data_IF_017971334612
#
_entry.id   IF_017971334612
#
_cell.length_a   1.000
_cell.length_b   1.000
_cell.length_c   1.000
_cell.angle_alpha   90.00
_cell.angle_beta   90.00
_cell.angle_gamma   90.00
#
_symmetry.space_group_name_H-M   'P 1'
#
loop_
_entity.id
_entity.type
_entity.pdbx_description
1 polymer ?
#
# COMPACT_ATOMS: atom_id res chain seq x y z
N UNK A 1 0.59 15.04 -4.11
CA UNK A 1 0.69 15.06 -5.87
C UNK A 1 1.85 16.14 -6.48
N UNK A 2 2.51 17.45 -5.95
CA UNK A 2 2.95 18.66 -6.24
C UNK A 2 4.27 17.63 -6.49
N UNK A 3 4.88 16.86 -5.59
CA UNK A 3 6.03 16.39 -5.48
C UNK A 3 6.31 15.04 -7.61
N UNK A 4 4.87 14.35 -7.43
CA UNK A 4 4.88 13.08 -8.44
C UNK A 4 5.40 14.05 -10.02
N UNK A 5 6.78 12.83 -10.31
CA UNK A 5 7.19 13.41 -11.93
C UNK A 5 7.85 14.76 -11.87
N UNK A 6 8.38 14.89 -10.60
CA UNK A 6 9.11 16.31 -10.11
C UNK A 6 10.77 15.98 -9.48
N UNK A 7 10.03 15.45 -8.41
CA UNK A 7 11.28 14.36 -7.50
C UNK A 7 10.95 12.92 -7.44
N UNK A 8 11.97 12.20 -7.73
CA UNK A 8 11.69 10.60 -7.05
C UNK A 8 11.15 10.45 -5.91
N UNK A 9 9.79 9.63 -5.57
CA UNK A 9 9.62 9.76 -4.74
C UNK A 9 9.79 7.99 -4.08
N UNK A 10 9.78 7.58 -3.10
CA UNK A 10 10.17 6.22 -2.69
C UNK A 10 9.19 5.85 -1.63
N UNK A 11 8.65 4.59 -1.18
CA UNK A 11 7.47 4.41 -0.20
C UNK A 11 9.02 2.87 0.22
N UNK A 12 8.92 3.18 1.47
CA UNK A 12 9.33 1.86 2.15
C UNK A 12 8.86 1.03 2.95
N UNK A 13 8.21 -0.52 3.00
CA UNK A 13 7.07 -0.73 4.03
C UNK A 13 7.92 -1.95 4.88
N UNK A 14 7.58 -2.02 5.44
CA UNK A 14 8.56 -3.21 6.53
C UNK A 14 7.33 -3.60 7.69
N UNK A 15 5.97 -3.76 7.20
CA UNK A 15 5.14 -4.37 8.15
C UNK A 15 3.48 -4.06 7.62
N UNK A 16 2.79 -4.04 8.28
CA UNK A 16 1.45 -3.62 8.22
C UNK A 16 1.51 -2.63 7.56
N UNK A 17 0.73 -1.97 6.34
CA UNK A 17 0.18 -0.70 5.65
C UNK A 17 -1.03 -1.05 4.78
N UNK A 18 -1.76 -1.31 6.05
CA UNK A 18 -3.55 -1.42 4.96
C UNK A 18 -4.29 -0.28 5.03
N UNK A 19 -5.04 0.17 4.47
CA UNK A 19 -5.93 1.10 4.55
C UNK A 19 -5.67 2.51 3.77
N UNK A 20 -5.84 3.40 4.36
CA UNK A 20 -5.43 5.02 3.77
C UNK A 20 -4.05 5.11 3.81
N UNK A 21 -3.24 4.50 4.88
CA UNK A 21 -1.51 4.54 4.51
C UNK A 21 -1.11 4.03 3.72
N UNK A 22 -1.94 2.94 2.81
CA UNK A 22 -1.72 1.86 1.23
C UNK A 22 -1.72 3.18 0.34
N UNK A 23 -2.57 3.71 0.07
CA UNK A 23 -2.81 4.89 -0.66
C UNK A 23 -1.23 5.98 -0.92
N UNK A 24 -0.90 5.88 0.02
CA UNK A 24 0.18 7.17 0.46
C UNK A 24 1.37 6.33 -0.28
N UNK A 25 1.51 4.90 0.20
CA UNK A 25 3.21 4.65 -0.26
C UNK A 25 2.29 4.34 -2.41
N UNK A 26 1.67 3.92 -2.60
CA UNK A 26 1.01 3.91 -4.04
C UNK A 26 1.28 4.88 -4.70
N UNK A 27 1.52 5.83 -4.55
CA UNK A 27 1.54 7.32 -5.16
C UNK A 27 2.78 7.59 -4.91
N UNK A 28 4.12 6.77 -4.45
CA UNK A 28 5.40 7.00 -4.43
C UNK A 28 5.59 6.30 -5.96
N UNK A 29 6.43 6.65 -6.69
CA UNK A 29 7.22 5.86 -7.84
C UNK A 29 7.60 4.60 -7.68
N UNK A 30 8.63 4.33 -6.39
CA UNK A 30 8.63 2.92 -6.26
C UNK A 30 7.92 2.65 -4.93
N UNK A 31 8.08 1.31 -4.65
CA UNK A 31 7.67 0.53 -3.03
C UNK A 31 8.58 -0.34 -3.12
N UNK A 32 9.52 -0.27 -1.70
CA UNK A 32 10.40 -1.22 -1.79
C UNK A 32 9.69 -2.17 -0.45
N UNK A 33 9.03 -3.49 -0.70
CA UNK A 33 8.78 -4.09 0.41
C UNK A 33 9.37 -5.51 1.11
N UNK A 34 9.32 -5.06 2.44
CA UNK A 34 10.15 -6.28 3.14
C UNK A 34 9.33 -7.88 2.91
N UNK A 35 10.04 -9.09 2.65
CA UNK A 35 9.13 -10.11 2.17
C UNK A 35 8.18 -10.01 2.98
N UNK A 36 8.27 -10.28 4.42
CA UNK A 36 6.48 -10.30 5.21
C UNK A 36 5.90 -9.11 5.78
N UNK A 37 6.35 -8.50 4.66
CA UNK A 37 5.12 -6.73 4.88
C UNK A 37 4.12 -6.62 3.90
N UNK A 38 3.22 -6.34 4.66
CA UNK A 38 1.88 -5.72 3.75
C UNK A 38 1.20 -5.19 3.04
N UNK A 39 0.74 -4.50 2.39
CA UNK A 39 0.03 -3.50 1.72
C UNK A 39 -1.38 -4.18 0.89
N UNK A 40 -2.32 -3.67 1.38
CA UNK A 40 -3.51 -3.26 0.58
C UNK A 40 -4.33 -2.43 1.03
N UNK A 41 -5.76 -1.77 0.58
CA UNK A 41 -6.36 -1.30 0.72
C UNK A 41 -7.61 -1.54 1.60
N UNK A 42 -8.11 -2.79 1.77
CA UNK A 42 -8.92 -3.34 2.19
C UNK A 42 -8.14 -4.76 2.95
N UNK A 43 -8.52 -4.83 4.17
CA UNK A 43 -8.06 -6.16 4.71
C UNK A 43 -8.72 -7.67 4.28
N UNK A 44 -7.66 -8.67 4.30
CA UNK A 44 -8.88 -10.04 3.95
C UNK A 44 -9.94 -10.00 4.57
N UNK A 45 -10.10 -9.83 6.00
CA UNK A 45 -11.89 -9.67 6.00
C UNK A 45 -12.90 -9.06 5.73
N UNK A 46 -12.41 -7.69 5.39
CA UNK A 46 -13.52 -7.13 4.96
C UNK A 46 -13.46 -7.42 3.40
N UNK A 47 -12.55 -8.10 2.57
CA UNK A 47 -12.88 -8.92 1.36
C UNK A 47 -13.44 -9.89 1.63
N UNK A 48 -13.56 -10.68 2.34
CA UNK A 48 -14.62 -11.82 2.76
C UNK A 48 -15.86 -11.45 2.64
N UNK A 49 -16.21 -10.70 3.60
CA UNK A 49 -17.12 -9.96 3.80
C UNK A 49 -17.97 -9.07 2.75
N UNK A 50 -16.82 -9.06 2.08
CA UNK A 50 -17.83 -7.71 0.89
C UNK A 50 -17.98 -8.57 -0.40
N UNK A 51 -17.48 -9.26 -0.50
CA UNK A 51 -17.24 -9.97 -2.04
C UNK A 51 -17.37 -12.15 -1.87
N UNK A 52 -16.84 -12.19 -0.43
CA UNK A 52 -16.98 -13.84 -0.33
C UNK A 52 -15.71 -14.91 -0.58
N UNK A 53 -14.44 -13.44 -1.18
CA UNK A 53 -13.19 -14.11 -1.70
C UNK A 53 -12.53 -14.87 -0.39
N UNK A 54 -11.61 -15.42 -0.39
CA UNK A 54 -10.80 -16.08 0.95
C UNK A 54 -9.17 -16.08 0.78
#
# INVERSE_FOLDING_TARGET
>A
MHASGVIPQLACVFGHCIGAAAFMATLSDFILMEAEATLSIAGARINQAATGEC
#
